data_IF_785790794698
#
_entry.id   IF_785790794698
#
_cell.length_a   1.000
_cell.length_b   1.000
_cell.length_c   1.000
_cell.angle_alpha   90.00
_cell.angle_beta   90.00
_cell.angle_gamma   90.00
#
_symmetry.space_group_name_H-M   'P 1'
#
loop_
_entity.id
_entity.type
_entity.pdbx_description
1 polymer ?
#
# COMPACT_ATOMS: atom_id res chain seq x y z
N UNK A 1 -42.49 -19.04 26.70
CA UNK A 1 -42.12 -19.49 28.57
C UNK A 1 -41.24 -19.01 29.46
N UNK A 2 -40.20 -18.49 28.64
CA UNK A 2 -39.02 -17.28 29.34
C UNK A 2 -39.61 -15.94 28.96
N UNK A 3 -39.99 -15.97 27.53
CA UNK A 3 -40.55 -14.21 27.27
C UNK A 3 -41.94 -14.17 27.82
N UNK A 4 -42.75 -15.00 28.72
CA UNK A 4 -43.65 -14.72 29.38
C UNK A 4 -43.46 -14.62 30.96
N UNK A 5 -42.83 -15.67 31.27
CA UNK A 5 -42.27 -15.86 33.04
C UNK A 5 -41.43 -14.70 33.08
N UNK A 6 -39.95 -14.21 33.05
CA UNK A 6 -39.23 -13.65 32.63
C UNK A 6 -38.23 -14.13 34.04
N UNK A 7 -38.54 -15.49 34.38
CA UNK A 7 -37.45 -16.46 35.45
C UNK A 7 -36.45 -16.64 35.09
N UNK A 8 -35.39 -16.75 36.04
CA UNK A 8 -33.89 -16.73 35.64
C UNK A 8 -33.72 -18.07 35.31
N UNK A 9 -34.79 -19.33 35.78
CA UNK A 9 -34.62 -20.52 35.99
C UNK A 9 -35.58 -20.44 34.04
N UNK A 10 -36.11 -20.17 33.88
CA UNK A 10 -36.36 -20.69 32.46
C UNK A 10 -35.47 -19.91 31.43
N UNK A 11 -34.61 -18.94 31.69
CA UNK A 11 -33.96 -18.04 30.75
C UNK A 11 -32.17 -19.20 30.56
N UNK A 12 -32.12 -20.03 31.41
CA UNK A 12 -31.12 -21.09 31.52
C UNK A 12 -31.88 -22.23 31.06
N UNK A 13 -32.83 -22.64 30.92
CA UNK A 13 -33.65 -23.16 30.07
C UNK A 13 -33.17 -23.47 28.79
N UNK A 14 -33.81 -21.87 28.34
CA UNK A 14 -33.77 -21.99 27.04
C UNK A 14 -32.01 -21.67 26.13
N UNK A 15 -31.15 -21.12 27.03
CA UNK A 15 -29.65 -21.36 26.83
C UNK A 15 -29.60 -22.70 26.61
N UNK A 16 -29.42 -23.03 27.28
CA UNK A 16 -29.56 -24.69 27.22
C UNK A 16 -29.98 -25.63 25.69
N UNK A 17 -31.28 -25.32 25.54
CA UNK A 17 -31.65 -25.71 24.85
C UNK A 17 -31.06 -25.17 23.34
N UNK A 18 -30.75 -23.67 23.47
CA UNK A 18 -29.95 -23.00 21.89
C UNK A 18 -29.05 -24.05 22.02
N UNK A 19 -28.35 -23.94 22.67
CA UNK A 19 -26.80 -24.27 22.71
C UNK A 19 -26.87 -25.70 22.09
N UNK A 20 -27.68 -26.67 22.69
CA UNK A 20 -28.06 -28.20 21.85
C UNK A 20 -28.42 -28.10 20.68
N UNK A 21 -29.22 -27.10 20.39
CA UNK A 21 -29.78 -27.06 19.52
C UNK A 21 -28.42 -26.65 17.98
N UNK A 22 -27.48 -25.34 18.40
CA UNK A 22 -26.69 -24.93 17.78
C UNK A 22 -25.66 -26.40 17.39
N UNK A 23 -25.67 -26.58 18.56
CA UNK A 23 -24.36 -28.21 18.14
C UNK A 23 -25.04 -29.22 17.36
N UNK A 24 -26.03 -29.35 17.71
CA UNK A 24 -27.30 -30.21 16.77
C UNK A 24 -27.14 -29.91 14.89
N UNK A 25 -27.27 -28.41 14.99
CA UNK A 25 -26.78 -28.10 13.35
C UNK A 25 -25.14 -28.32 12.98
N UNK A 26 -24.72 -27.52 13.98
CA UNK A 26 -22.94 -27.56 13.57
C UNK A 26 -22.94 -29.36 13.30
N UNK A 27 -23.51 -30.18 13.82
CA UNK A 27 -23.07 -31.78 13.59
C UNK A 27 -23.62 -32.38 11.96
N UNK A 28 -24.85 -31.55 11.85
CA UNK A 28 -25.42 -31.75 10.42
C UNK A 28 -25.20 -31.00 9.56
N UNK A 29 -24.37 -29.92 9.49
CA UNK A 29 -23.66 -29.39 8.81
C UNK A 29 -22.51 -29.99 8.23
N UNK A 30 -21.61 -30.14 9.41
CA UNK A 30 -20.37 -30.88 9.11
C UNK A 30 -20.48 -32.00 8.26
N UNK A 31 -21.42 -33.04 8.94
CA UNK A 31 -21.52 -34.23 8.63
C UNK A 31 -22.09 -34.35 6.46
N UNK A 32 -22.82 -33.33 6.70
CA UNK A 32 -23.29 -32.93 4.93
C UNK A 32 -22.43 -32.96 4.32
N UNK A 33 -21.53 -31.63 4.61
CA UNK A 33 -19.89 -31.40 3.62
C UNK A 33 -18.94 -31.85 3.51
N UNK A 34 -18.84 -33.06 4.57
CA UNK A 34 -17.72 -33.97 4.79
C UNK A 34 -18.10 -35.10 4.32
N UNK A 35 -19.59 -35.47 3.87
CA UNK A 35 -19.78 -36.14 2.90
C UNK A 35 -19.88 -36.17 1.24
N UNK A 36 -20.46 -35.04 1.27
CA UNK A 36 -20.30 -33.96 -0.01
C UNK A 36 -18.69 -34.13 -0.96
N UNK A 37 -17.56 -33.91 0.19
CA UNK A 37 -15.93 -33.72 -0.36
C UNK A 37 -16.16 -35.26 -0.36
N UNK A 38 -16.19 -36.26 0.26
CA UNK A 38 -16.01 -37.53 0.12
C UNK A 38 -16.08 -38.19 -1.18
N UNK A 39 -17.60 -37.60 -1.72
CA UNK A 39 -17.83 -38.21 -2.45
C UNK A 39 -17.78 -37.45 -4.34
N UNK A 40 -16.87 -36.36 -3.81
CA UNK A 40 -15.90 -35.87 -4.37
C UNK A 40 -14.05 -35.95 -4.40
N UNK A 41 -13.62 -36.71 -3.87
CA UNK A 41 -12.33 -36.99 -3.81
C UNK A 41 -11.86 -37.53 -5.19
N UNK A 42 -12.26 -38.15 -6.30
CA UNK A 42 -11.97 -37.75 -7.31
C UNK A 42 -11.76 -37.15 -8.69
N UNK A 43 -13.14 -36.28 -8.30
CA UNK A 43 -13.65 -35.41 -8.73
C UNK A 43 -13.32 -33.52 -8.49
N UNK A 44 -11.97 -33.14 -9.20
CA UNK A 44 -11.61 -31.94 -8.95
C UNK A 44 -12.87 -30.60 -9.11
N UNK A 45 -13.38 -30.84 -10.24
CA UNK A 45 -14.42 -29.33 -10.76
C UNK A 45 -15.38 -29.85 -9.74
N UNK A 46 -15.97 -30.77 -8.88
CA UNK A 46 -17.33 -31.05 -7.98
C UNK A 46 -16.38 -30.27 -6.78
N UNK A 47 -15.15 -30.59 -6.48
CA UNK A 47 -14.95 -30.17 -4.94
C UNK A 47 -14.56 -28.80 -4.67
N UNK A 48 -13.90 -28.03 -6.17
CA UNK A 48 -13.73 -26.75 -5.93
C UNK A 48 -15.37 -26.33 -6.07
N UNK A 49 -16.71 -26.36 -6.46
CA UNK A 49 -17.91 -26.26 -6.31
C UNK A 49 -18.24 -26.40 -4.60
N UNK A 50 -18.15 -27.32 -4.30
CA UNK A 50 -18.29 -27.75 -2.55
C UNK A 50 -17.60 -26.64 -2.03
N UNK A 51 -16.11 -26.42 -1.89
CA UNK A 51 -15.48 -25.07 -1.34
C UNK A 51 -15.47 -23.89 -1.80
N UNK A 52 -16.37 -24.09 -2.79
CA UNK A 52 -16.76 -22.00 -3.54
C UNK A 52 -17.99 -22.08 -2.16
N UNK A 53 -18.52 -23.24 -2.27
CA UNK A 53 -20.14 -22.95 -1.63
C UNK A 53 -19.98 -23.08 -0.15
N UNK A 54 -19.53 -23.60 0.53
CA UNK A 54 -18.57 -23.45 1.63
C UNK A 54 -18.12 -21.86 1.76
N UNK A 55 -17.24 -21.14 1.08
CA UNK A 55 -16.54 -20.29 1.63
C UNK A 55 -17.15 -18.65 0.68
N UNK A 56 -18.38 -19.18 0.75
CA UNK A 56 -19.40 -18.14 -0.35
C UNK A 56 -18.52 -17.09 -1.43
N UNK A 57 -18.04 -17.69 -1.70
CA UNK A 57 -17.27 -16.88 -2.88
C UNK A 57 -17.89 -17.11 -4.22
N UNK A 58 -18.64 -15.96 -4.23
CA UNK A 58 -19.76 -15.19 -5.31
C UNK A 58 -18.98 -15.41 -6.66
N UNK A 59 -19.19 -15.36 -7.70
CA UNK A 59 -18.50 -15.06 -8.86
C UNK A 59 -18.44 -13.40 -8.71
N UNK A 60 -17.46 -12.93 -8.10
CA UNK A 60 -16.74 -11.43 -9.39
C UNK A 60 -16.32 -11.78 -10.30
N UNK A 61 -17.02 -12.07 -11.33
CA UNK A 61 -16.66 -11.97 -12.18
C UNK A 61 -15.57 -10.52 -12.21
N UNK A 62 -14.24 -10.82 -12.47
CA UNK A 62 -13.33 -9.84 -12.34
C UNK A 62 -13.57 -8.60 -13.34
N UNK A 63 -14.39 -7.59 -13.10
CA UNK A 63 -14.75 -6.53 -13.14
C UNK A 63 -13.56 -5.40 -14.53
N UNK A 64 -12.63 -6.07 -14.72
CA UNK A 64 -11.71 -5.80 -15.03
C UNK A 64 -10.95 -6.60 -16.49
N UNK A 65 -11.41 -7.22 -16.93
CA UNK A 65 -11.43 -7.95 -18.03
C UNK A 65 -11.57 -7.05 -19.33
N UNK A 66 -10.97 -6.36 -19.38
CA UNK A 66 -10.91 -6.23 -20.92
C UNK A 66 -10.41 -4.37 -20.38
N UNK A 67 -9.89 -4.00 -19.10
CA UNK A 67 -9.73 -2.73 -18.67
C UNK A 67 -8.09 -2.90 -18.67
N UNK A 68 -7.20 -3.74 -18.47
CA UNK A 68 -5.87 -4.27 -18.23
C UNK A 68 -5.49 -3.89 -19.46
N UNK A 69 -5.54 -4.59 -20.41
CA UNK A 69 -5.21 -3.93 -21.95
C UNK A 69 -5.23 -2.58 -22.23
N UNK A 70 -6.01 -2.33 -22.00
CA UNK A 70 -6.58 -0.76 -22.28
C UNK A 70 -5.50 0.25 -21.01
N UNK A 71 -5.28 -0.34 -19.98
CA UNK A 71 -4.71 0.66 -18.90
C UNK A 71 -3.15 0.55 -19.48
N UNK A 72 -2.56 -0.58 -19.43
CA UNK A 72 -1.08 -0.90 -20.16
C UNK A 72 -0.76 -0.04 -21.36
N UNK A 73 -1.69 0.06 -22.29
CA UNK A 73 -1.36 1.14 -23.62
C UNK A 73 -1.89 1.95 -23.07
N UNK A 74 -2.31 3.01 -22.20
CA UNK A 74 -2.61 4.05 -21.97
C UNK A 74 -1.07 4.46 -21.13
N UNK A 75 -0.72 3.85 -20.00
CA UNK A 75 1.17 3.97 -19.28
C UNK A 75 2.28 4.70 -20.51
N UNK A 76 1.68 3.02 -21.33
CA UNK A 76 3.00 3.40 -22.45
C UNK A 76 3.11 4.39 -23.34
N UNK A 77 1.76 4.82 -23.88
CA UNK A 77 1.65 5.99 -24.95
C UNK A 77 1.90 7.22 -23.90
N UNK A 78 1.56 7.40 -22.61
CA UNK A 78 1.96 8.52 -21.80
C UNK A 78 3.87 8.35 -21.61
N UNK A 79 4.20 7.49 -21.53
CA UNK A 79 5.85 7.58 -21.61
C UNK A 79 6.42 7.42 -22.69
N UNK A 80 6.11 7.21 -23.71
CA UNK A 80 6.60 7.35 -24.92
C UNK A 80 6.77 8.91 -25.28
N UNK A 81 5.14 9.90 -25.46
CA UNK A 81 4.85 11.19 -25.00
C UNK A 81 5.64 12.27 -24.07
N UNK A 82 6.05 11.82 -22.98
CA UNK A 82 6.72 12.58 -22.32
C UNK A 82 8.26 12.63 -22.77
N UNK A 83 9.00 11.57 -23.38
CA UNK A 83 9.98 10.85 -23.51
C UNK A 83 10.48 12.25 -25.19
N UNK A 84 9.38 11.97 -25.85
CA UNK A 84 9.05 12.55 -27.76
C UNK A 84 9.01 14.25 -27.14
N UNK A 85 8.09 14.30 -26.35
CA UNK A 85 7.92 16.10 -26.02
C UNK A 85 9.36 16.43 -25.34
N UNK A 86 10.48 15.79 -23.91
CA UNK A 86 11.57 16.25 -23.98
C UNK A 86 12.63 15.91 -24.93
N UNK A 87 12.34 14.99 -25.87
CA UNK A 87 13.78 15.37 -26.84
C UNK A 87 13.53 16.53 -28.25
N UNK A 88 12.29 16.80 -27.81
CA UNK A 88 11.42 17.71 -28.96
C UNK A 88 12.18 19.00 -28.58
N UNK A 89 11.75 19.47 -26.90
CA UNK A 89 12.68 20.68 -26.33
C UNK A 89 13.99 20.49 -26.52
N UNK A 90 14.53 19.71 -26.85
CA UNK A 90 16.40 19.78 -26.77
C UNK A 90 16.92 19.65 -27.96
N UNK A 91 15.92 19.39 -28.85
CA UNK A 91 16.22 19.64 -30.33
C UNK A 91 16.31 20.86 -30.91
N UNK A 92 15.25 21.64 -30.35
CA UNK A 92 15.15 22.78 -30.75
C UNK A 92 16.21 23.89 -29.81
N UNK A 93 17.38 23.27 -30.27
CA UNK A 93 18.53 23.96 -29.64
C UNK A 93 18.59 25.56 -30.82
N UNK A 94 18.49 26.69 -29.92
CA UNK A 94 18.03 27.42 -30.67
C UNK A 94 19.98 28.29 -30.93
N UNK A 95 19.96 28.63 -32.06
CA UNK A 95 21.80 29.04 -32.37
C UNK A 95 21.56 30.06 -31.50
N UNK A 96 22.26 29.85 -30.27
CA UNK A 96 22.61 30.52 -29.33
C UNK A 96 23.47 31.24 -29.55
N UNK A 97 23.96 32.77 -30.20
CA UNK A 97 24.17 33.55 -30.97
C UNK A 97 25.44 33.80 -29.65
N UNK A 98 26.23 33.82 -29.63
CA UNK A 98 27.36 33.92 -29.02
C UNK A 98 27.35 35.10 -28.40
N UNK A 99 26.80 35.31 -27.43
CA UNK A 99 27.47 36.34 -26.18
C UNK A 99 27.95 35.40 -25.22
N UNK A 100 29.15 35.29 -24.38
CA UNK A 100 29.68 34.58 -23.58
C UNK A 100 28.75 34.03 -22.99
N UNK A 101 28.65 32.47 -23.07
CA UNK A 101 28.68 31.94 -22.01
C UNK A 101 29.58 31.52 -20.99
N UNK A 102 29.46 32.46 -19.58
CA UNK A 102 30.90 31.74 -18.58
C UNK A 102 30.36 30.23 -18.80
N UNK A 103 30.90 29.31 -19.08
CA UNK A 103 30.82 27.98 -18.62
C UNK A 103 30.91 28.18 -16.81
N UNK A 104 29.84 27.88 -16.98
CA UNK A 104 29.52 27.86 -15.63
C UNK A 104 30.59 26.19 -14.83
N UNK A 105 31.39 26.07 -14.70
CA UNK A 105 31.64 24.76 -14.11
C UNK A 105 31.78 24.64 -12.99
N UNK A 106 30.35 23.78 -12.76
CA UNK A 106 30.15 23.16 -11.25
C UNK A 106 30.42 22.11 -11.00
N UNK A 107 31.57 22.65 -10.59
CA UNK A 107 32.88 21.08 -9.90
C UNK A 107 31.80 20.91 -8.59
N UNK A 108 31.79 21.76 -7.57
CA UNK A 108 31.36 21.52 -6.24
C UNK A 108 29.81 22.12 -6.04
N UNK A 109 28.62 21.17 -5.12
CA UNK A 109 27.63 21.86 -4.08
C UNK A 109 28.15 22.71 -3.29
N UNK A 110 27.26 23.80 -3.19
CA UNK A 110 27.51 24.60 -1.78
C UNK A 110 26.84 23.74 -0.33
N UNK A 111 27.26 23.91 0.43
CA UNK A 111 27.50 23.29 1.83
C UNK A 111 26.01 23.77 2.42
N UNK A 112 25.00 23.20 2.34
CA UNK A 112 23.50 23.32 3.45
C UNK A 112 23.73 23.47 4.20
N UNK A 113 23.18 24.84 4.52
CA UNK A 113 23.24 25.52 5.65
C UNK A 113 22.42 24.69 6.96
N UNK A 114 22.85 24.99 8.16
CA UNK A 114 21.62 24.37 9.22
C UNK A 114 20.36 24.76 8.98
N UNK A 115 20.17 25.76 8.85
CA UNK A 115 18.61 26.79 8.72
C UNK A 115 17.78 25.72 7.56
N UNK A 116 18.52 25.51 6.60
CA UNK A 116 17.60 25.03 5.16
C UNK A 116 16.98 23.58 5.80
N UNK A 117 18.14 22.55 6.84
CA UNK A 117 18.03 21.60 6.93
C UNK A 117 16.82 21.57 7.79
N UNK A 118 16.51 22.18 8.54
CA UNK A 118 15.38 22.35 9.97
C UNK A 118 13.75 23.06 9.00
N UNK A 119 14.41 23.60 7.96
CA UNK A 119 13.48 24.07 6.75
C UNK A 119 12.53 22.84 6.51
N UNK A 120 13.49 21.68 5.90
CA UNK A 120 13.40 20.88 4.81
C UNK A 120 12.24 19.90 6.05
N UNK A 121 13.02 19.92 7.14
CA UNK A 121 12.28 18.78 8.01
C UNK A 121 11.16 19.14 8.58
N UNK A 122 10.63 20.44 8.53
CA UNK A 122 9.52 21.54 8.96
C UNK A 122 8.55 21.02 8.29
N UNK A 123 8.67 20.96 6.48
CA UNK A 123 7.62 21.12 5.58
C UNK A 123 7.36 19.35 5.45
N UNK A 124 8.08 18.33 5.68
CA UNK A 124 8.25 17.25 5.74
C UNK A 124 6.67 16.91 6.94
N UNK A 125 6.05 15.78 5.72
CA UNK A 125 4.64 15.34 6.42
C UNK A 125 5.51 14.14 7.33
N UNK A 126 4.45 13.85 8.22
CA UNK A 126 4.52 12.58 9.66
C UNK A 126 4.70 11.36 9.13
N UNK A 127 5.13 11.30 7.98
CA UNK A 127 4.90 9.62 7.25
C UNK A 127 6.41 8.55 7.66
N UNK A 128 5.60 7.85 7.75
CA UNK A 128 6.95 6.52 8.19
C UNK A 128 6.70 5.18 7.53
N UNK A 129 7.60 4.60 7.34
CA UNK A 129 7.59 3.46 6.59
C UNK A 129 8.36 2.26 7.31
N UNK A 130 8.04 1.09 7.29
CA UNK A 130 8.48 -0.29 8.13
C UNK A 130 10.12 -0.16 8.13
N UNK A 131 10.95 0.63 6.98
CA UNK A 131 12.24 0.49 6.80
C UNK A 131 12.91 1.29 7.57
N UNK A 132 12.17 2.90 7.65
CA UNK A 132 12.73 3.75 8.48
C UNK A 132 13.09 3.16 9.42
N UNK A 133 14.63 4.04 10.10
CA UNK A 133 15.10 3.67 11.12
C UNK A 133 15.31 3.79 12.20
N UNK A 134 13.77 4.82 12.50
CA UNK A 134 12.68 5.79 13.60
C UNK A 134 12.02 6.55 12.81
N UNK A 135 10.80 6.43 13.36
CA UNK A 135 9.43 7.31 13.34
C UNK A 135 9.86 9.00 13.02
N UNK A 136 9.33 9.33 11.98
CA UNK A 136 9.68 11.00 11.44
C UNK A 136 9.07 11.71 12.28
N UNK A 137 8.19 11.39 13.27
CA UNK A 137 7.81 12.33 14.59
C UNK A 137 8.62 12.48 15.49
N UNK A 138 9.61 11.54 15.70
CA UNK A 138 10.88 11.30 16.27
C UNK A 138 11.77 12.38 15.74
N UNK A 139 12.21 12.18 14.55
CA UNK A 139 13.19 13.13 13.56
C UNK A 139 12.79 14.39 14.20
N UNK A 140 11.03 14.86 13.87
CA UNK A 140 10.94 16.15 14.21
C UNK A 140 10.92 16.59 15.48
N UNK A 141 10.68 15.25 16.49
CA UNK A 141 10.78 16.15 17.69
C UNK A 141 12.42 16.17 18.52
N UNK A 142 13.27 15.55 17.93
CA UNK A 142 14.73 15.87 18.37
C UNK A 142 15.54 16.29 17.43
N UNK A 143 14.78 17.29 16.72
CA UNK A 143 15.51 18.22 15.17
C UNK A 143 16.95 18.90 16.08
N UNK A 144 17.26 19.68 17.25
CA UNK A 144 18.57 20.15 17.63
C UNK A 144 19.36 19.08 18.08
N UNK A 145 19.30 17.79 18.22
CA UNK A 145 19.97 16.58 17.93
C UNK A 145 20.15 16.29 16.65
N UNK A 146 19.13 15.97 16.03
CA UNK A 146 19.09 15.39 14.13
C UNK A 146 19.70 16.26 13.61
N UNK A 147 19.73 17.47 13.69
CA UNK A 147 20.34 18.22 12.69
C UNK A 147 21.41 18.79 11.86
N UNK A 148 22.62 18.25 12.77
CA UNK A 148 23.86 18.15 13.11
C UNK A 148 24.18 17.11 12.05
N UNK A 149 23.64 15.43 12.03
CA UNK A 149 23.86 14.26 11.09
C UNK A 149 23.12 14.77 10.18
N UNK A 150 22.00 14.61 9.78
CA UNK A 150 21.59 14.99 8.88
C UNK A 150 21.86 16.05 7.46
N UNK A 151 22.20 17.26 8.50
CA UNK A 151 23.19 18.34 7.35
C UNK A 151 24.52 17.37 7.07
N UNK A 152 25.24 16.42 7.35
CA UNK A 152 26.63 16.02 7.08
C UNK A 152 26.50 14.88 6.09
N UNK A 153 25.04 14.09 6.63
CA UNK A 153 24.50 13.40 5.21
C UNK A 153 24.08 13.61 4.27
N UNK A 154 23.58 14.75 3.96
CA UNK A 154 23.15 15.60 2.97
C UNK A 154 24.43 16.08 2.10
N UNK A 155 25.75 16.79 2.62
CA UNK A 155 26.60 17.79 2.45
C UNK A 155 27.49 16.39 1.60
N UNK A 156 27.58 15.08 2.11
CA UNK A 156 28.26 14.22 2.13
C UNK A 156 27.56 13.32 0.68
N UNK A 157 26.23 13.14 0.46
CA UNK A 157 25.80 12.37 -0.30
C UNK A 157 25.66 13.90 -1.63
N UNK A 158 26.08 14.91 -1.27
CA UNK A 158 26.29 15.49 -2.64
C UNK A 158 27.50 15.77 -3.15
N UNK A 159 28.68 15.80 -2.16
CA UNK A 159 29.98 15.98 -2.22
C UNK A 159 30.37 14.72 -3.30
N UNK A 160 29.65 13.39 -2.72
CA UNK A 160 29.91 11.78 -3.41
C UNK A 160 29.27 12.15 -5.05
N UNK A 161 28.34 12.73 -4.89
CA UNK A 161 27.39 12.08 -5.45
C UNK A 161 26.54 10.80 -5.45
N UNK A 162 26.40 9.99 -3.85
CA UNK A 162 25.80 8.95 -3.83
C UNK A 162 24.99 9.10 -2.36
N UNK A 163 23.73 8.84 -2.91
CA UNK A 163 22.89 8.23 -1.44
C UNK A 163 22.44 7.55 -1.13
N UNK A 164 22.64 6.88 0.03
CA UNK A 164 22.75 5.44 0.42
C UNK A 164 21.96 5.02 0.11
N UNK A 165 21.97 3.49 -0.36
CA UNK A 165 20.94 2.29 -0.58
C UNK A 165 19.76 2.37 -0.07
N UNK A 166 20.13 1.83 1.47
CA UNK A 166 18.90 1.51 2.29
C UNK A 166 17.95 2.81 2.59
N UNK A 167 18.51 4.07 2.12
CA UNK A 167 16.92 5.16 2.24
C UNK A 167 16.44 5.75 0.84
N UNK A 168 17.00 4.69 -0.13
CA UNK A 168 16.34 4.82 -1.60
C UNK A 168 14.88 4.10 -1.67
N UNK A 169 14.89 3.02 -0.82
CA UNK A 169 13.91 2.08 -0.58
C UNK A 169 12.77 1.99 0.15
N UNK A 170 11.38 2.67 0.41
CA UNK A 170 10.18 2.55 0.95
C UNK A 170 8.74 1.61 0.77
N UNK A 171 8.50 0.83 2.06
CA UNK A 171 7.22 0.05 2.16
C UNK A 171 5.67 1.13 1.86
N UNK A 172 5.43 0.91 0.41
CA UNK A 172 4.36 1.52 0.55
C UNK A 172 3.18 0.93 0.52
N UNK A 173 2.14 1.24 1.97
CA UNK A 173 1.02 0.43 2.06
C UNK A 173 -0.60 0.94 1.52
N UNK A 174 -0.38 0.66 0.20
CA UNK A 174 -1.97 1.36 -0.52
C UNK A 174 -3.41 1.11 0.64
N UNK A 175 -3.95 2.07 0.61
CA UNK A 175 -4.95 2.12 1.43
C UNK A 175 -6.27 2.10 0.70
N UNK A 176 -7.34 1.56 1.15
CA UNK A 176 -8.55 0.83 0.14
C UNK A 176 -9.32 2.61 0.58
N UNK A 177 -10.06 2.58 -0.87
CA UNK A 177 -11.19 4.05 -0.35
C UNK A 177 -12.28 3.79 0.42
N UNK A 178 -12.57 4.09 1.44
CA UNK A 178 -13.80 3.88 2.25
C UNK A 178 -15.12 3.89 1.13
N UNK A 179 -15.66 3.24 1.07
CA UNK A 179 -17.20 2.85 -0.07
C UNK A 179 -18.23 3.91 -0.05
N UNK A 180 -17.93 5.19 0.49
CA UNK A 180 -18.74 6.24 1.02
C UNK A 180 -18.76 7.24 0.47
N UNK A 181 -16.98 7.37 -0.05
CA UNK A 181 -16.30 8.26 -1.00
C UNK A 181 -16.57 7.92 -2.24
N UNK A 182 -17.34 8.33 -2.67
CA UNK A 182 -17.28 9.01 -4.48
C UNK A 182 -16.71 9.91 -4.33
#
# INVERSE_FOLDING_TARGET
>A
RWRSSKSESDRTLLRAYIRTYLVAIRAAKCSHFSALIASAESRPTALFRVTRSLLHIRETECPLQGRVEEFVQFLSDKITRIRTDLDSDWTTSAEMTGGGLSQVLWDEFESVAPEDVDRAVGAMSASTCLLDPCPSWLVSASREVTQGWLQALINASLREGSFPQPLKEAVVRPLLKKPSLD
#
